data_IF_865575915378
#
_entry.id   IF_865575915378
#
_cell.length_a   1.000
_cell.length_b   1.000
_cell.length_c   1.000
_cell.angle_alpha   90.00
_cell.angle_beta   90.00
_cell.angle_gamma   90.00
#
_symmetry.space_group_name_H-M   'P 1'
#
loop_
_entity.id
_entity.type
_entity.pdbx_description
1 polymer ?
#
# COMPACT_ATOMS: atom_id res chain seq x y z
N UNK A 1 -17.25 -4.78 -2.14
CA UNK A 1 -16.92 -3.72 -1.63
C UNK A 1 -18.39 -3.16 -1.87
N UNK A 2 -19.32 -2.68 -1.19
CA UNK A 2 -20.66 -2.27 -1.26
C UNK A 2 -20.21 -0.61 -0.23
N UNK A 3 -20.51 0.36 -0.57
CA UNK A 3 -19.92 1.73 -0.04
C UNK A 3 -21.23 2.68 -0.46
N UNK A 4 -21.68 3.18 0.74
CA UNK A 4 -22.76 4.34 0.74
C UNK A 4 -21.61 5.75 0.59
N UNK A 5 -21.83 6.73 -0.45
CA UNK A 5 -21.33 7.84 -0.47
C UNK A 5 -22.20 8.85 -0.61
N UNK A 6 -21.60 10.17 -0.43
CA UNK A 6 -22.52 11.66 -1.18
C UNK A 6 -22.23 12.15 -2.20
N UNK A 7 -22.23 12.98 -3.39
CA UNK A 7 -21.67 13.64 -4.24
C UNK A 7 -20.46 14.12 -4.03
N UNK A 8 -20.45 15.17 -1.94
CA UNK A 8 -19.41 15.69 -1.77
C UNK A 8 -18.22 15.03 -1.59
N UNK A 9 -18.09 13.86 -0.98
CA UNK A 9 -17.11 12.57 -1.44
C UNK A 9 -16.20 13.23 -2.56
N UNK A 10 -16.75 12.86 -3.63
CA UNK A 10 -15.78 13.27 -4.64
C UNK A 10 -15.64 14.71 -5.39
N UNK A 11 -15.85 15.44 -4.39
CA UNK A 11 -15.75 17.08 -4.91
C UNK A 11 -14.38 17.29 -4.20
N UNK A 12 -14.53 16.43 -3.14
CA UNK A 12 -13.49 16.78 -1.74
C UNK A 12 -12.55 16.56 -2.20
N UNK A 13 -12.56 14.66 -2.72
CA UNK A 13 -11.17 14.02 -3.17
C UNK A 13 -11.13 13.88 -4.39
N UNK A 14 -11.62 15.25 -5.37
CA UNK A 14 -11.21 15.07 -6.75
C UNK A 14 -11.32 14.01 -8.01
N UNK A 15 -12.17 13.12 -7.35
CA UNK A 15 -12.44 11.93 -7.94
C UNK A 15 -13.19 12.25 -9.44
N UNK A 16 -12.78 12.11 -10.54
CA UNK A 16 -13.27 11.95 -11.67
C UNK A 16 -14.56 10.98 -11.89
N UNK A 17 -15.77 11.55 -12.15
CA UNK A 17 -16.86 10.28 -12.48
C UNK A 17 -17.23 10.58 -13.67
N UNK A 18 -16.96 9.36 -14.54
CA UNK A 18 -17.35 9.26 -16.03
C UNK A 18 -19.24 8.71 -15.92
N UNK A 19 -20.04 9.55 -15.98
CA UNK A 19 -21.50 9.52 -16.47
C UNK A 19 -22.37 10.21 -16.82
N UNK A 20 -23.22 9.44 -17.50
CA UNK A 20 -24.36 10.67 -18.08
C UNK A 20 -25.51 11.03 -16.81
N UNK A 21 -24.81 12.03 -15.82
CA UNK A 21 -25.25 12.35 -14.51
C UNK A 21 -24.89 11.74 -13.05
N UNK A 22 -24.94 12.30 -12.24
CA UNK A 22 -24.78 12.02 -11.32
C UNK A 22 -26.21 11.16 -10.64
N UNK A 23 -26.29 9.78 -10.05
CA UNK A 23 -27.12 8.80 -9.11
C UNK A 23 -28.02 9.76 -8.25
N UNK A 24 -28.85 10.05 -8.96
CA UNK A 24 -30.62 10.72 -7.96
C UNK A 24 -31.14 9.51 -7.12
N UNK A 25 -31.16 8.46 -7.02
CA UNK A 25 -31.87 6.95 -6.23
C UNK A 25 -30.74 6.26 -5.63
N UNK A 26 -31.82 5.51 -4.53
CA UNK A 26 -30.68 4.18 -3.85
C UNK A 26 -30.55 3.34 -5.12
N UNK A 27 -31.98 3.17 -6.12
CA UNK A 27 -31.12 2.00 -7.15
C UNK A 27 -30.04 2.61 -8.44
N UNK A 28 -29.41 3.38 -7.98
CA UNK A 28 -28.60 4.18 -9.06
C UNK A 28 -27.29 3.77 -8.55
N UNK A 29 -26.26 3.41 -9.50
CA UNK A 29 -24.99 3.29 -9.12
C UNK A 29 -23.96 3.81 -10.08
N UNK A 30 -22.86 3.93 -9.12
CA UNK A 30 -21.52 4.03 -9.47
C UNK A 30 -20.41 3.19 -8.92
N UNK A 31 -19.65 2.40 -10.33
CA UNK A 31 -18.74 1.79 -10.09
C UNK A 31 -17.23 2.16 -10.90
N UNK A 32 -16.34 1.34 -9.56
CA UNK A 32 -15.10 1.17 -10.38
C UNK A 32 -15.01 0.82 -11.02
N UNK A 33 -13.45 1.13 -11.58
CA UNK A 33 -12.92 -0.12 -13.16
C UNK A 33 -12.78 -1.27 -12.81
N UNK A 34 -12.12 -1.82 -11.75
CA UNK A 34 -12.54 -3.28 -11.43
C UNK A 34 -13.97 -3.98 -11.32
N UNK A 35 -14.58 -3.08 -10.51
CA UNK A 35 -16.32 -3.57 -10.90
C UNK A 35 -16.72 -3.74 -11.89
N UNK A 36 -16.05 -2.54 -12.68
CA UNK A 36 -16.66 -2.71 -14.03
C UNK A 36 -16.27 -3.67 -15.44
N UNK A 37 -15.05 -4.19 -14.94
CA UNK A 37 -14.42 -5.38 -15.48
C UNK A 37 -14.86 -6.68 -15.07
N UNK A 38 -15.23 -6.84 -13.65
CA UNK A 38 -15.87 -8.12 -13.14
C UNK A 38 -17.35 -8.44 -13.76
N UNK A 39 -17.87 -7.28 -13.55
CA UNK A 39 -19.41 -7.52 -14.28
C UNK A 39 -19.66 -7.69 -15.62
N UNK A 40 -18.42 -6.74 -16.65
CA UNK A 40 -18.83 -6.61 -18.49
C UNK A 40 -19.21 -8.56 -18.57
N UNK A 41 -19.41 -8.25 -19.30
CA UNK A 41 -20.33 -9.51 -20.49
C UNK A 41 -19.18 -9.06 -21.94
N UNK A 42 -17.62 -9.25 -21.76
CA UNK A 42 -16.65 -8.75 -22.86
C UNK A 42 -16.42 -7.66 -22.95
N UNK A 43 -16.66 -7.01 -23.45
CA UNK A 43 -16.21 -5.30 -23.91
C UNK A 43 -17.37 -4.76 -23.55
N UNK A 44 -18.75 -5.53 -23.21
CA UNK A 44 -20.19 -4.41 -23.08
C UNK A 44 -19.84 -4.32 -21.59
N UNK A 45 -19.95 -2.58 -21.14
CA UNK A 45 -20.19 -2.27 -19.78
C UNK A 45 -21.70 -2.84 -19.51
N UNK A 46 -21.78 -3.13 -18.04
CA UNK A 46 -22.75 -3.62 -17.34
C UNK A 46 -23.81 -2.50 -17.10
N UNK A 47 -25.09 -2.65 -17.65
CA UNK A 47 -25.61 -1.42 -17.49
C UNK A 47 -26.74 -1.49 -16.43
N UNK A 48 -26.83 -2.62 -15.70
CA UNK A 48 -27.76 -3.45 -14.70
C UNK A 48 -27.38 -4.54 -13.85
N UNK A 49 -27.07 -4.16 -12.56
CA UNK A 49 -27.17 -5.40 -11.70
C UNK A 49 -28.19 -5.85 -10.74
N UNK A 50 -28.23 -7.16 -10.77
CA UNK A 50 -29.40 -8.06 -10.00
C UNK A 50 -28.58 -7.88 -8.95
N UNK A 51 -29.56 -7.32 -7.67
CA UNK A 51 -29.06 -7.60 -6.38
C UNK A 51 -30.61 -8.35 -5.57
N UNK A 52 -29.94 -9.41 -5.13
CA UNK A 52 -30.65 -10.14 -4.03
C UNK A 52 -31.31 -9.40 -2.61
N UNK A 53 -32.32 -8.90 -2.91
CA UNK A 53 -33.07 -8.40 -1.24
C UNK A 53 -34.25 -9.86 -0.58
N UNK A 54 -34.08 -9.43 0.69
CA UNK A 54 -34.94 -10.17 1.24
C UNK A 54 -36.27 -10.37 0.80
N UNK A 55 -36.62 -9.28 0.01
CA UNK A 55 -38.08 -9.04 -0.73
C UNK A 55 -37.77 -9.41 -2.60
N UNK A 56 -37.03 -9.84 -2.46
CA UNK A 56 -36.96 -10.53 -4.01
C UNK A 56 -35.57 -9.65 -4.27
N UNK A 57 -35.61 -10.03 -5.91
CA UNK A 57 -34.34 -9.34 -7.14
C UNK A 57 -34.96 -8.34 -7.22
N UNK A 58 -33.72 -7.34 -7.10
CA UNK A 58 -33.94 -5.60 -7.65
C UNK A 58 -33.06 -5.64 -8.15
N UNK A 59 -33.28 -4.66 -9.32
CA UNK A 59 -32.17 -4.24 -10.45
C UNK A 59 -31.77 -2.86 -9.78
N UNK A 60 -30.39 -2.89 -10.15
CA UNK A 60 -29.65 -1.66 -9.80
C UNK A 60 -29.68 -1.19 -10.54
N UNK A 61 -29.29 0.18 -11.43
CA UNK A 61 -28.83 0.88 -13.08
C UNK A 61 -27.90 1.53 -12.38
N UNK A 62 -26.65 0.94 -13.66
CA UNK A 62 -25.78 1.26 -13.87
C UNK A 62 -25.48 2.97 -14.41
N UNK A 63 -25.13 4.17 -13.66
CA UNK A 63 -25.08 5.39 -14.19
C UNK A 63 -23.74 5.57 -14.67
N UNK A 64 -22.81 4.85 -14.22
CA UNK A 64 -21.18 5.20 -14.54
C UNK A 64 -20.05 4.59 -13.50
N UNK A 65 -19.18 5.03 -14.22
CA UNK A 65 -17.90 4.56 -13.77
C UNK A 65 -16.46 6.03 -13.25
N UNK A 66 -16.07 5.24 -11.89
CA UNK A 66 -14.75 6.09 -11.59
C UNK A 66 -13.61 5.44 -12.08
N UNK A 67 -12.49 5.57 -11.68
CA UNK A 67 -11.37 5.49 -12.00
C UNK A 67 -11.01 4.74 -10.61
N UNK A 68 -10.16 3.60 -10.78
CA UNK A 68 -9.42 3.26 -9.22
C UNK A 68 -9.15 4.13 -8.09
N UNK A 69 -9.89 3.85 -7.10
CA UNK A 69 -9.78 5.00 -5.96
C UNK A 69 -9.15 4.15 -4.83
N UNK A 70 -8.49 4.60 -3.67
CA UNK A 70 -8.27 3.51 -2.53
C UNK A 70 -9.08 3.76 -1.49
N UNK A 71 -9.89 2.97 -0.80
CA UNK A 71 -10.84 2.77 -0.18
C UNK A 71 -10.33 2.15 1.39
N UNK A 72 -9.48 1.64 0.82
CA UNK A 72 -9.34 0.42 2.31
C UNK A 72 -7.42 -0.06 2.42
N UNK A 73 -6.98 -0.73 2.79
CA UNK A 73 -5.81 -0.59 2.82
C UNK A 73 -4.98 -1.57 1.63
N UNK A 74 -3.36 -0.82 1.26
CA UNK A 74 -3.08 -1.25 -0.25
C UNK A 74 -3.09 -2.43 -0.15
N UNK A 75 -2.66 -3.53 0.67
CA UNK A 75 -2.65 -5.31 0.49
C UNK A 75 -3.77 -5.82 -0.05
N UNK A 76 -5.01 -4.90 -0.53
CA UNK A 76 -6.63 -5.11 -0.91
C UNK A 76 -6.58 -4.04 -2.04
N UNK A 77 -5.54 -4.22 -2.77
CA UNK A 77 -5.64 -3.46 -4.06
C UNK A 77 -6.46 -4.10 -4.87
N UNK A 78 -7.17 -3.46 -6.11
CA UNK A 78 -8.34 -3.27 -6.87
C UNK A 78 -9.48 -4.19 -6.62
N UNK A 79 -10.34 -4.41 -5.31
CA UNK A 79 -11.71 -4.12 -5.01
C UNK A 79 -12.28 -4.08 -5.74
N UNK A 80 -13.67 -4.89 -6.41
CA UNK A 80 -14.48 -4.03 -7.04
C UNK A 80 -15.69 -3.47 -5.81
N UNK A 81 -15.44 -2.08 -6.34
CA UNK A 81 -16.31 -1.27 -5.32
C UNK A 81 -17.40 -0.49 -6.17
N UNK A 82 -19.03 -1.02 -5.53
CA UNK A 82 -20.12 -0.50 -6.30
C UNK A 82 -20.55 0.72 -5.17
N UNK A 83 -20.63 1.92 -5.37
CA UNK A 83 -21.28 3.13 -4.67
C UNK A 83 -22.69 3.08 -4.93
N UNK A 84 -23.50 2.94 -3.59
CA UNK A 84 -24.34 3.62 -3.82
C UNK A 84 -25.14 5.40 -3.05
N UNK A 85 -25.30 6.10 -3.32
CA UNK A 85 -25.82 6.96 -3.09
C UNK A 85 -27.30 7.45 -1.75
N UNK A 86 -27.35 8.46 -0.79
CA UNK A 86 -28.48 9.11 -0.53
C UNK A 86 -28.46 10.37 -0.85
N UNK A 87 -29.46 10.69 -0.56
CA UNK A 87 -30.47 11.70 -0.85
C UNK A 87 -30.10 12.60 0.74
N UNK A 88 -29.54 13.60 1.03
CA UNK A 88 -29.04 14.18 2.83
C UNK A 88 -30.22 14.38 2.89
N UNK A 89 -31.12 14.40 2.74
CA UNK A 89 -32.67 15.16 2.87
C UNK A 89 -33.69 14.37 3.99
N UNK A 90 -33.16 12.94 3.36
CA UNK A 90 -34.42 11.71 4.32
C UNK A 90 -33.89 10.85 5.84
N UNK A 91 -32.63 11.30 6.04
CA UNK A 91 -32.13 10.33 7.30
C UNK A 91 -31.45 11.40 8.49
N UNK A 92 -32.02 11.36 9.21
CA UNK A 92 -31.78 12.33 10.36
C UNK A 92 -31.32 11.12 11.48
N UNK A 93 -31.13 9.91 10.98
CA UNK A 93 -30.68 9.10 11.99
C UNK A 93 -29.35 8.28 11.37
N UNK A 94 -28.19 8.61 10.81
CA UNK A 94 -27.00 7.86 10.86
C UNK A 94 -25.89 8.76 11.20
N UNK A 95 -24.90 8.30 12.66
CA UNK A 95 -23.91 8.67 12.82
C UNK A 95 -22.45 8.68 11.76
N UNK A 96 -23.04 9.79 10.83
CA UNK A 96 -22.15 9.89 9.71
C UNK A 96 -20.69 10.58 9.93
N UNK A 97 -19.64 10.42 9.73
CA UNK A 97 -18.44 11.23 9.85
C UNK A 97 -18.29 11.93 9.13
N UNK A 98 -18.07 13.25 8.91
CA UNK A 98 -18.17 14.68 8.37
C UNK A 98 -16.61 14.75 7.63
N UNK A 99 -16.13 14.74 6.54
CA UNK A 99 -15.38 15.09 6.39
C UNK A 99 -15.39 16.71 5.89
N UNK A 100 -14.24 17.45 6.02
CA UNK A 100 -13.46 18.44 5.53
C UNK A 100 -12.05 18.73 5.45
N UNK A 101 -12.29 19.53 4.58
CA UNK A 101 -10.89 20.12 4.18
C UNK A 101 -10.37 21.51 4.61
N UNK A 102 -9.43 21.17 5.22
CA UNK A 102 -8.96 22.33 6.02
C UNK A 102 -7.39 23.25 5.16
N UNK A 103 -7.59 24.12 5.20
CA UNK A 103 -5.92 24.88 4.43
C UNK A 103 -4.91 24.52 5.21
N UNK A 104 -3.84 24.53 4.45
CA UNK A 104 -2.76 24.51 5.57
C UNK A 104 -2.34 25.48 5.98
N UNK A 105 -1.97 25.21 7.36
CA UNK A 105 -1.20 26.17 8.66
C UNK A 105 -2.54 26.65 9.06
N UNK A 106 -3.82 26.31 9.56
CA UNK A 106 -4.72 26.89 9.73
C UNK A 106 -5.95 25.69 10.41
N UNK A 107 -4.88 24.68 10.78
CA UNK A 107 -5.32 23.35 11.61
C UNK A 107 -6.46 23.75 12.71
N UNK A 108 -5.16 24.76 14.01
CA UNK A 108 -5.88 24.78 15.16
C UNK A 108 -7.42 26.36 15.16
N UNK A 109 -7.34 26.84 13.72
CA UNK A 109 -8.49 27.63 13.81
C UNK A 109 -9.86 27.15 13.46
N UNK A 110 -9.24 26.03 12.41
CA UNK A 110 -10.47 24.96 11.92
C UNK A 110 -11.13 24.13 12.78
N UNK A 111 -10.55 23.90 13.83
CA UNK A 111 -10.96 22.41 14.68
C UNK A 111 -12.05 23.75 15.73
N UNK A 112 -11.32 24.88 15.88
CA UNK A 112 -11.79 25.52 16.93
C UNK A 112 -13.23 25.99 16.60
N UNK A 113 -13.49 26.69 15.17
CA UNK A 113 -14.87 26.83 14.53
C UNK A 113 -15.63 25.68 14.14
N UNK A 114 -14.98 24.38 13.98
CA UNK A 114 -15.82 23.22 14.21
C UNK A 114 -16.47 22.63 15.50
N UNK A 115 -15.50 22.70 16.25
CA UNK A 115 -15.91 22.56 17.83
C UNK A 115 -17.31 24.13 17.96
N UNK A 116 -17.02 24.91 18.00
CA UNK A 116 -17.96 26.14 18.44
C UNK A 116 -19.57 25.34 17.38
N UNK A 117 -19.19 25.43 16.10
CA UNK A 117 -20.50 24.88 15.60
C UNK A 117 -21.32 23.73 15.76
N UNK A 118 -20.25 22.88 16.21
CA UNK A 118 -20.81 21.22 16.67
C UNK A 118 -21.29 21.45 18.10
N UNK A 119 -20.69 22.28 19.20
CA UNK A 119 -21.78 22.54 20.13
C UNK A 119 -22.95 22.96 19.95
N UNK A 120 -23.01 24.30 18.62
CA UNK A 120 -24.04 25.01 19.04
C UNK A 120 -25.38 24.05 18.33
N UNK A 121 -25.09 23.35 17.63
CA UNK A 121 -25.27 22.46 16.32
C UNK A 121 -26.50 20.96 17.05
N UNK A 122 -25.35 20.51 17.61
CA UNK A 122 -25.60 18.69 17.96
C UNK A 122 -25.34 18.67 19.05
N UNK A 123 -24.43 19.38 20.04
CA UNK A 123 -24.13 19.39 21.57
C UNK A 123 -23.43 17.79 21.78
N UNK A 124 -22.94 17.58 22.85
CA UNK A 124 -22.23 16.13 23.43
C UNK A 124 -20.60 16.46 22.88
N UNK A 125 -19.97 15.07 23.07
CA UNK A 125 -18.44 15.11 22.97
C UNK A 125 -17.88 15.38 21.46
N UNK A 126 -17.23 16.33 20.99
CA UNK A 126 -16.55 16.65 19.53
C UNK A 126 -15.39 15.96 19.59
N UNK A 127 -15.54 14.76 19.20
CA UNK A 127 -14.83 14.04 18.43
C UNK A 127 -14.27 14.13 17.02
N UNK A 128 -12.74 14.15 16.84
CA UNK A 128 -12.58 14.31 15.36
C UNK A 128 -10.79 13.36 15.17
N UNK A 129 -10.57 13.29 13.91
CA UNK A 129 -9.72 12.31 13.87
C UNK A 129 -9.43 12.79 12.67
N UNK A 130 -7.56 12.71 12.12
CA UNK A 130 -7.11 13.53 11.04
C UNK A 130 -7.17 12.39 9.76
N UNK A 131 -7.46 12.36 8.60
CA UNK A 131 -7.03 11.48 8.31
C UNK A 131 -5.60 10.93 7.76
N UNK A 132 -4.92 11.46 7.84
CA UNK A 132 -3.22 11.03 7.69
C UNK A 132 -2.92 10.32 9.20
N UNK A 133 -3.72 10.93 10.35
CA UNK A 133 -3.63 9.57 11.45
C UNK A 133 -4.40 8.26 11.17
N UNK A 134 -5.46 7.89 10.87
CA UNK A 134 -6.43 7.04 10.20
C UNK A 134 -5.12 6.30 9.42
N UNK A 135 -4.61 6.59 8.21
CA UNK A 135 -4.21 6.12 7.48
C UNK A 135 -2.92 5.39 7.74
N UNK A 136 -2.45 6.15 9.17
CA UNK A 136 -1.29 5.96 9.79
C UNK A 136 -1.27 4.54 10.39
N UNK A 137 -2.33 4.65 10.59
CA UNK A 137 -3.00 4.09 11.87
C UNK A 137 -3.30 1.89 11.15
N UNK A 138 -3.19 2.37 9.90
CA UNK A 138 -3.89 1.46 9.04
C UNK A 138 -2.25 0.63 8.83
N UNK A 139 -1.34 1.31 8.74
CA UNK A 139 0.01 0.94 7.90
C UNK A 139 0.98 0.74 9.31
N UNK A 140 0.67 0.97 10.51
CA UNK A 140 1.40 0.41 11.72
C UNK A 140 1.94 -0.76 12.07
N UNK A 141 0.86 -1.42 11.72
CA UNK A 141 1.24 -3.02 11.70
C UNK A 141 2.35 -3.41 10.59
N UNK A 142 2.00 -3.19 9.14
CA UNK A 142 3.52 -3.20 8.17
C UNK A 142 4.90 -2.43 8.79
N UNK A 143 4.92 -0.80 9.49
CA UNK A 143 5.79 -0.55 9.67
C UNK A 143 6.49 -1.40 11.11
N UNK A 144 5.75 -2.26 11.48
CA UNK A 144 6.25 -2.96 12.72
C UNK A 144 6.71 -4.36 12.39
N UNK A 145 5.93 -4.78 11.23
CA UNK A 145 6.89 -5.83 10.34
C UNK A 145 7.88 -5.51 9.43
N UNK A 146 8.06 -4.62 9.15
CA UNK A 146 9.40 -3.96 8.36
C UNK A 146 10.74 -3.97 8.56
N UNK A 147 10.51 -3.18 10.00
CA UNK A 147 11.44 -3.02 11.27
C UNK A 147 11.92 -4.81 11.89
N UNK A 148 10.90 -5.56 12.31
CA UNK A 148 11.52 -6.61 12.16
C UNK A 148 12.16 -7.52 11.36
N UNK A 149 11.70 -7.23 9.89
CA UNK A 149 13.05 -7.63 9.17
C UNK A 149 13.89 -6.96 8.92
N UNK A 150 14.02 -5.27 9.03
CA UNK A 150 15.16 -5.00 9.26
C UNK A 150 16.41 -5.39 10.00
N UNK A 151 16.44 -5.52 11.18
CA UNK A 151 17.20 -5.98 12.18
C UNK A 151 17.27 -7.77 12.17
N UNK A 152 16.17 -8.61 11.46
CA UNK A 152 16.91 -9.94 11.29
C UNK A 152 18.03 -10.11 10.00
N UNK A 153 17.89 -8.87 8.91
CA UNK A 153 18.61 -8.70 8.13
C UNK A 153 19.87 -8.23 8.46
N UNK A 154 19.78 -7.25 9.14
CA UNK A 154 21.28 -6.82 9.33
C UNK A 154 21.95 -7.95 10.89
N UNK A 155 21.26 -8.78 11.58
CA UNK A 155 21.58 -10.31 12.01
C UNK A 155 22.10 -11.07 10.60
N UNK A 156 21.91 -11.43 9.99
CA UNK A 156 21.99 -12.33 8.86
C UNK A 156 22.85 -12.01 8.44
N UNK A 157 23.42 -10.44 8.03
CA UNK A 157 24.48 -9.77 7.16
C UNK A 157 25.49 -9.95 7.99
N UNK A 158 25.76 -9.76 9.63
CA UNK A 158 26.52 -9.80 10.34
C UNK A 158 27.15 -11.42 10.65
N UNK A 159 26.46 -12.60 10.84
CA UNK A 159 26.63 -13.85 10.45
C UNK A 159 27.33 -14.59 9.37
N UNK A 160 26.64 -13.56 8.40
CA UNK A 160 27.34 -13.70 6.98
C UNK A 160 28.87 -13.55 6.82
N UNK A 161 28.67 -12.32 7.28
CA UNK A 161 30.21 -10.95 7.46
C UNK A 161 31.23 -12.20 7.98
N UNK A 162 30.82 -12.78 9.34
CA UNK A 162 31.66 -13.48 10.42
C UNK A 162 32.48 -14.79 9.65
N UNK A 163 31.43 -15.34 8.57
CA UNK A 163 31.88 -16.45 8.12
C UNK A 163 32.32 -16.40 7.01
N UNK A 164 32.71 -15.43 5.96
CA UNK A 164 33.12 -14.91 5.32
C UNK A 164 34.55 -14.76 5.58
N UNK A 165 34.84 -13.84 6.75
CA UNK A 165 35.96 -13.54 7.05
C UNK A 165 36.46 -14.42 7.76
N UNK A 166 35.94 -16.21 8.23
CA UNK A 166 36.22 -17.36 8.87
C UNK A 166 36.84 -17.98 7.69
N UNK A 167 36.64 -17.79 7.03
CA UNK A 167 36.56 -18.62 4.89
C UNK A 167 38.57 -18.12 4.81
N UNK A 168 37.95 -16.50 4.70
CA UNK A 168 39.19 -16.14 4.41
C UNK A 168 41.13 -16.00 5.13
N UNK A 169 40.47 -16.12 6.34
CA UNK A 169 41.45 -15.96 7.53
C UNK A 169 41.96 -17.84 6.92
N UNK A 170 41.32 -18.73 6.87
CA UNK A 170 41.72 -19.86 6.44
C UNK A 170 42.56 -19.96 5.40
N UNK A 171 41.76 -19.73 3.99
CA UNK A 171 42.60 -19.90 2.41
C UNK A 171 43.53 -18.95 2.75
N UNK A 172 44.29 -17.92 3.55
CA UNK A 172 45.23 -17.27 3.97
C UNK A 172 46.36 -18.28 5.06
N UNK A 173 46.20 -18.68 5.81
CA UNK A 173 46.41 -19.66 6.53
C UNK A 173 47.10 -20.64 5.38
N UNK A 174 46.44 -21.33 4.64
CA UNK A 174 47.13 -22.12 3.85
C UNK A 174 47.44 -21.67 2.61
N UNK A 175 47.58 -20.35 2.38
CA UNK A 175 48.52 -19.80 1.08
C UNK A 175 49.86 -19.17 1.56
N UNK A 176 50.23 -19.67 3.10
CA UNK A 176 51.27 -18.44 3.88
C UNK A 176 52.02 -18.07 3.00
N UNK A 177 52.89 -19.71 2.51
CA UNK A 177 54.04 -19.71 1.74
C UNK A 177 54.20 -19.11 0.53
N UNK A 178 52.88 -19.54 -0.37
CA UNK A 178 52.73 -18.78 -1.64
C UNK A 178 53.12 -17.04 -1.46
N UNK A 179 52.22 -16.95 -0.45
CA UNK A 179 51.99 -15.03 -0.87
C UNK A 179 53.61 -14.58 -0.23
N UNK A 180 54.11 -15.37 1.08
CA UNK A 180 55.83 -15.01 1.38
C UNK A 180 56.68 -15.07 0.42
N UNK A 181 56.56 -15.95 -0.39
CA UNK A 181 57.15 -16.31 -1.89
C UNK A 181 57.22 -14.71 -2.67
N UNK A 182 56.13 -14.61 -2.90
CA UNK A 182 55.67 -13.09 -3.54
C UNK A 182 55.90 -12.02 -3.40
N UNK A 183 55.98 -11.93 -2.30
CA UNK A 183 56.00 -10.34 -1.15
C UNK A 183 57.66 -10.23 -1.46
N UNK A 184 58.59 -11.42 -1.31
CA UNK A 184 60.07 -11.37 -1.35
C UNK A 184 60.20 -11.21 -2.82
N UNK A 185 59.54 -11.55 -3.63
CA UNK A 185 59.56 -11.42 -5.48
C UNK A 185 58.91 -9.85 -5.66
N UNK A 186 58.65 -8.72 -4.47
CA UNK A 186 58.08 -7.89 -4.72
C UNK A 186 56.89 -7.48 -4.87
N UNK A 187 56.19 -8.54 -4.74
CA UNK A 187 54.53 -8.49 -5.21
C UNK A 187 53.86 -7.30 -3.75
N UNK A 188 52.91 -6.11 -4.76
CA UNK A 188 52.76 -5.29 -3.91
C UNK A 188 51.43 -5.99 -2.93
N UNK A 189 50.85 -5.23 -1.62
CA UNK A 189 49.71 -6.12 -0.86
C UNK A 189 48.40 -5.85 -1.54
N UNK A 190 48.50 -4.78 -2.23
CA UNK A 190 47.31 -4.91 -2.99
C UNK A 190 47.01 -5.74 -4.15
N UNK A 191 47.72 -6.02 -4.99
CA UNK A 191 48.20 -7.67 -6.03
C UNK A 191 47.70 -8.63 -5.32
N UNK A 192 48.44 -8.97 -3.94
CA UNK A 192 47.63 -10.05 -3.13
C UNK A 192 46.54 -10.11 -2.42
N UNK A 193 46.06 -9.16 -2.22
CA UNK A 193 44.73 -9.10 -2.09
C UNK A 193 43.63 -8.95 -3.22
N UNK A 194 44.33 -8.48 -3.83
CA UNK A 194 42.92 -8.83 -4.97
C UNK A 194 43.21 -9.96 -5.96
N UNK A 195 44.20 -10.75 -5.62
CA UNK A 195 44.44 -12.43 -5.92
C UNK A 195 43.83 -13.25 -5.08
N UNK A 196 43.35 -12.76 -3.68
CA UNK A 196 43.52 -13.57 -2.87
C UNK A 196 41.81 -13.20 -2.82
N UNK A 197 40.94 -11.93 -2.83
CA UNK A 197 39.46 -11.49 -2.92
C UNK A 197 39.03 -12.01 -4.62
N UNK A 198 39.69 -12.63 -5.90
CA UNK A 198 38.85 -12.78 -6.94
C UNK A 198 38.47 -13.61 -7.26
N UNK A 199 38.50 -14.73 -5.88
CA UNK A 199 37.76 -15.86 -5.61
C UNK A 199 36.30 -15.91 -5.04
N UNK A 200 36.48 -14.99 -3.93
CA UNK A 200 34.89 -14.16 -3.28
C UNK A 200 34.07 -13.76 -4.42
N UNK A 201 34.71 -12.63 -5.09
CA UNK A 201 34.08 -12.07 -5.88
C UNK A 201 33.56 -12.76 -6.73
N UNK A 202 33.59 -14.23 -7.68
CA UNK A 202 33.21 -14.78 -8.66
C UNK A 202 31.58 -15.38 -7.67
N UNK A 203 32.25 -15.73 -6.24
CA UNK A 203 31.37 -16.78 -5.23
C UNK A 203 30.38 -15.45 -4.91
N UNK A 204 30.13 -14.15 -5.00
CA UNK A 204 29.57 -13.24 -4.77
C UNK A 204 28.22 -12.83 -5.95
N UNK A 205 29.49 -13.18 -6.73
CA UNK A 205 28.44 -12.56 -7.88
C UNK A 205 27.81 -14.01 -8.65
N UNK A 206 27.92 -14.94 -8.27
CA UNK A 206 26.97 -15.85 -8.34
C UNK A 206 25.81 -16.03 -7.66
N UNK A 207 26.14 -16.03 -6.19
CA UNK A 207 24.92 -15.76 -5.28
C UNK A 207 23.72 -14.62 -5.21
N UNK A 208 24.63 -13.74 -6.05
CA UNK A 208 23.95 -12.48 -6.02
C UNK A 208 22.57 -12.45 -7.22
N UNK A 209 23.39 -13.80 -8.34
CA UNK A 209 23.18 -14.03 -9.28
C UNK A 209 21.19 -15.36 -9.15
N UNK A 210 21.49 -15.93 -8.00
CA UNK A 210 20.38 -16.60 -8.06
C UNK A 210 19.42 -16.23 -7.11
N UNK A 211 20.30 -15.41 -5.83
CA UNK A 211 19.29 -14.34 -4.98
C UNK A 211 18.54 -13.62 -5.61
N UNK A 212 18.74 -12.75 -6.52
CA UNK A 212 17.32 -11.74 -6.90
C UNK A 212 16.75 -12.79 -7.42
N UNK A 213 16.62 -13.79 -8.54
CA UNK A 213 15.04 -14.19 -9.19
C UNK A 213 14.27 -14.87 -7.51
N UNK A 214 14.89 -15.24 -7.06
CA UNK A 214 14.54 -15.82 -5.90
C UNK A 214 13.83 -15.15 -4.79
N UNK A 215 14.53 -13.79 -4.48
CA UNK A 215 13.79 -12.36 -4.16
C UNK A 215 12.21 -11.99 -4.38
N UNK A 216 12.36 -11.93 -5.88
CA UNK A 216 11.61 -11.61 -6.63
C UNK A 216 10.39 -12.44 -7.16
N UNK A 217 10.32 -14.14 -7.05
CA UNK A 217 9.50 -14.71 -6.81
C UNK A 217 8.83 -14.66 -5.22
N UNK A 218 9.68 -14.64 -4.35
CA UNK A 218 9.16 -14.49 -2.73
C UNK A 218 8.44 -13.08 -2.89
N UNK A 219 8.87 -12.09 -2.91
CA UNK A 219 8.17 -10.71 -3.11
C UNK A 219 6.58 -10.59 -4.09
N UNK A 220 6.67 -11.27 -5.06
CA UNK A 220 5.76 -11.23 -5.65
C UNK A 220 4.06 -12.20 -5.71
N UNK A 221 5.04 -13.42 -4.92
CA UNK A 221 3.83 -14.37 -4.43
C UNK A 221 3.29 -13.54 -2.91
N UNK A 222 4.28 -12.54 -2.42
CA UNK A 222 3.67 -12.23 -1.29
C UNK A 222 2.53 -10.97 -1.31
N UNK A 223 2.92 -10.57 -2.41
CA UNK A 223 1.76 -9.43 -2.75
C UNK A 223 0.66 -9.58 -3.80
N UNK A 224 0.65 -11.00 -4.08
CA UNK A 224 -0.82 -11.62 -4.61
C UNK A 224 -1.55 -11.71 -3.71
#
# INVERSE_FOLDING_TARGET
>A
LHVKLYKSFFDLYQIPVYADGFPKSEKEILMNETAKKLFSKGEIPPTELEKDSYNGISSLLVKGFTPEFQVVHLSLRNLPVIMTFKDVQNELYYPGKLMASIVPGRRPEAIKLLKELHDKTIGGEFEYTFVEDEISAMYEKDRLVARIYSVFTLVSILISSMGLFSLSLFDIQQRYKEIAIRKVNGATTGAIMNLLLRKYYKLLGFSFLIATPLSWLAITRYLE
#
